data_IF_878724914144
#
_entry.id   IF_878724914144
#
_cell.length_a   1.000
_cell.length_b   1.000
_cell.length_c   1.000
_cell.angle_alpha   90.00
_cell.angle_beta   90.00
_cell.angle_gamma   90.00
#
_symmetry.space_group_name_H-M   'P 1'
#
loop_
_entity.id
_entity.type
_entity.pdbx_description
1 polymer ?
#
# COMPACT_ATOMS: atom_id res chain seq x y z
N UNK A 1 2.70 12.95 10.16
CA UNK A 1 2.48 11.84 10.05
C UNK A 1 1.05 11.86 10.17
N UNK A 2 0.03 10.91 10.21
CA UNK A 2 -1.12 10.42 10.39
C UNK A 2 -1.56 10.14 11.59
N UNK A 3 -2.56 10.95 12.40
CA UNK A 3 -2.88 10.25 14.23
C UNK A 3 -3.16 9.13 14.13
N UNK A 4 -4.08 8.73 13.14
CA UNK A 4 -4.44 7.31 12.96
C UNK A 4 -5.62 7.07 11.84
N UNK A 5 -6.10 6.07 11.79
CA UNK A 5 -7.28 5.47 10.88
C UNK A 5 -8.82 5.90 11.53
N UNK A 6 -9.18 6.77 10.79
CA UNK A 6 -10.64 7.17 11.65
C UNK A 6 -11.63 6.19 10.90
N UNK A 7 -12.64 6.59 12.08
CA UNK A 7 -13.65 5.50 12.32
C UNK A 7 -13.33 4.80 13.08
N UNK A 8 -15.17 4.09 13.33
CA UNK A 8 -15.10 3.52 14.69
C UNK A 8 -14.71 1.88 14.33
N UNK A 9 -13.72 1.44 15.31
CA UNK A 9 -13.49 -0.36 15.16
C UNK A 9 -14.20 -0.75 15.15
N UNK A 10 -14.98 -2.27 14.48
CA UNK A 10 -15.83 -2.93 14.15
C UNK A 10 -15.71 -3.80 14.97
N UNK A 11 -16.44 -4.19 16.61
CA UNK A 11 -16.49 -5.01 16.94
C UNK A 11 -16.62 -6.71 16.67
N UNK A 12 -15.98 -7.20 17.64
CA UNK A 12 -15.46 -8.99 17.16
C UNK A 12 -16.75 -10.05 16.49
N UNK A 13 -17.53 -9.47 17.34
CA UNK A 13 -18.82 -9.54 16.90
C UNK A 13 -19.28 -10.04 15.49
N UNK A 14 -19.48 -8.93 15.17
CA UNK A 14 -19.60 -8.32 13.58
C UNK A 14 -18.30 -8.64 12.62
N UNK A 15 -17.02 -8.49 12.86
CA UNK A 15 -15.70 -8.45 11.99
C UNK A 15 -15.87 -9.80 10.98
N UNK A 16 -16.75 -11.08 12.18
CA UNK A 16 -16.16 -12.45 11.56
C UNK A 16 -17.40 -12.17 9.95
N UNK A 17 -18.47 -11.75 10.80
CA UNK A 17 -19.37 -11.51 8.73
C UNK A 17 -18.69 -11.01 7.70
N UNK A 18 -18.21 -9.78 8.50
CA UNK A 18 -17.43 -8.57 6.88
C UNK A 18 -16.02 -9.65 6.66
N UNK A 19 -15.11 -10.45 6.90
CA UNK A 19 -14.25 -11.06 6.78
C UNK A 19 -14.63 -11.99 6.17
N UNK A 20 -15.56 -12.93 6.42
CA UNK A 20 -16.37 -14.36 5.53
C UNK A 20 -16.94 -13.43 4.31
N UNK A 21 -17.40 -12.33 3.94
CA UNK A 21 -17.48 -11.50 2.86
C UNK A 21 -16.56 -11.30 2.37
N UNK A 22 -15.62 -10.53 2.77
CA UNK A 22 -14.23 -10.32 1.67
C UNK A 22 -13.61 -11.33 0.83
N UNK A 23 -13.44 -12.59 2.06
CA UNK A 23 -13.15 -13.54 1.93
C UNK A 23 -13.66 -14.24 0.53
N UNK A 24 -15.01 -14.46 0.96
CA UNK A 24 -16.01 -14.82 -0.55
C UNK A 24 -15.47 -13.95 -1.48
N UNK A 25 -15.91 -12.75 -1.59
CA UNK A 25 -15.74 -11.88 -2.61
C UNK A 25 -14.15 -12.25 -3.44
N UNK A 26 -12.77 -11.87 -2.55
CA UNK A 26 -12.00 -12.47 -3.13
C UNK A 26 -11.56 -13.99 -3.75
N UNK A 27 -12.30 -14.79 -3.48
CA UNK A 27 -12.42 -16.18 -3.53
C UNK A 27 -11.22 -16.70 -2.73
N UNK A 28 -10.72 -16.55 -1.35
CA UNK A 28 -9.65 -16.87 -0.64
C UNK A 28 -9.73 -17.89 -0.21
N UNK A 29 -9.14 -19.06 0.72
CA UNK A 29 -9.39 -20.00 1.35
C UNK A 29 -9.01 -19.30 3.19
N UNK A 30 -9.02 -18.59 3.06
CA UNK A 30 -8.51 -17.97 4.37
C UNK A 30 -8.98 -16.84 4.80
N UNK A 31 -9.50 -16.15 6.35
CA UNK A 31 -10.26 -14.50 6.21
C UNK A 31 -9.35 -14.12 6.51
N UNK A 32 -7.95 -14.13 6.35
CA UNK A 32 -6.35 -13.23 6.10
C UNK A 32 -6.82 -12.03 5.59
N UNK A 33 -5.69 -11.08 5.97
CA UNK A 33 -5.96 -9.55 4.97
C UNK A 33 -5.49 -10.28 3.51
N UNK A 34 -6.11 -9.34 2.91
CA UNK A 34 -6.06 -10.20 1.54
C UNK A 34 -5.27 -9.20 0.48
N UNK A 35 -4.55 -8.23 1.18
CA UNK A 35 -3.16 -7.07 0.36
C UNK A 35 -2.46 -7.58 0.22
N UNK A 36 -1.93 -7.38 -1.10
CA UNK A 36 -0.25 -7.35 -1.63
C UNK A 36 0.59 -7.11 -0.47
N UNK A 37 2.04 -7.51 -0.61
CA UNK A 37 2.81 -6.94 0.03
C UNK A 37 3.85 -6.68 -0.66
N UNK A 38 4.91 -5.80 -1.42
CA UNK A 38 5.31 -5.29 -2.26
C UNK A 38 7.32 -5.60 -1.50
N UNK A 39 8.10 -6.58 -2.46
CA UNK A 39 9.67 -6.39 -2.40
C UNK A 39 10.64 -5.54 -1.96
N UNK A 40 11.44 -5.58 -1.61
CA UNK A 40 12.63 -4.16 -1.53
C UNK A 40 12.82 -4.48 -2.77
N UNK A 41 13.34 -2.93 -3.21
CA UNK A 41 14.22 -2.84 -5.18
C UNK A 41 15.37 -3.68 -4.72
N UNK A 42 15.61 -4.29 -5.23
CA UNK A 42 17.52 -4.82 -5.55
C UNK A 42 17.91 -4.52 -7.11
N UNK A 43 19.30 -4.53 -7.33
CA UNK A 43 20.38 -4.55 -8.63
C UNK A 43 19.45 -4.96 -9.25
N UNK A 44 19.48 -6.42 -9.36
CA UNK A 44 19.28 -7.33 -10.45
C UNK A 44 17.65 -6.62 -10.72
N UNK A 45 16.85 -6.03 -10.39
CA UNK A 45 15.60 -5.64 -10.83
C UNK A 45 15.71 -4.81 -11.83
N UNK A 46 16.34 -3.87 -12.21
CA UNK A 46 16.96 -2.73 -13.20
C UNK A 46 16.68 -3.60 -14.34
N UNK A 47 17.33 -5.30 -14.95
CA UNK A 47 17.48 -6.24 -15.69
C UNK A 47 15.75 -6.13 -16.02
N UNK A 48 14.95 -6.69 -14.76
CA UNK A 48 13.85 -6.82 -15.05
C UNK A 48 12.83 -5.97 -15.44
N UNK A 49 13.10 -4.69 -14.98
CA UNK A 49 12.63 -3.05 -15.88
C UNK A 49 12.37 -2.79 -17.25
N UNK A 50 13.91 -3.86 -17.69
CA UNK A 50 14.35 -3.60 -19.01
C UNK A 50 13.30 -4.37 -19.69
N UNK A 51 12.82 -5.73 -19.09
CA UNK A 51 12.29 -7.11 -19.97
C UNK A 51 10.59 -7.24 -19.86
N UNK A 52 10.04 -6.70 -18.78
CA UNK A 52 8.87 -6.18 -18.36
C UNK A 52 8.34 -4.91 -18.38
N UNK A 53 6.95 -4.77 -18.29
CA UNK A 53 6.42 -3.70 -18.66
C UNK A 53 5.89 -3.09 -17.15
N UNK A 54 6.50 -2.20 -16.68
CA UNK A 54 6.16 -1.93 -15.06
C UNK A 54 5.51 -0.17 -15.40
N UNK A 55 4.98 0.04 -14.22
CA UNK A 55 4.19 1.18 -13.78
C UNK A 55 5.28 1.74 -12.58
N UNK A 56 5.15 2.92 -12.63
CA UNK A 56 5.93 3.80 -11.48
C UNK A 56 4.99 4.70 -10.97
N UNK A 57 4.81 4.73 -9.40
CA UNK A 57 4.48 5.98 -8.57
C UNK A 57 5.38 6.69 -7.72
N UNK A 58 5.12 7.04 -6.97
CA UNK A 58 5.57 8.02 -5.62
C UNK A 58 5.65 6.53 -4.38
N UNK A 59 6.14 6.88 -3.64
CA UNK A 59 5.62 5.95 -2.22
C UNK A 59 5.22 6.58 -1.05
N UNK A 60 3.93 6.86 -0.77
CA UNK A 60 3.64 7.65 -0.09
C UNK A 60 4.01 7.33 1.56
N UNK A 61 3.93 8.27 2.55
CA UNK A 61 4.05 8.16 3.99
C UNK A 61 3.01 8.08 4.31
N UNK A 62 2.13 7.54 4.18
CA UNK A 62 0.59 7.23 4.59
C UNK A 62 0.51 5.48 5.09
N UNK A 63 -1.22 5.10 5.59
CA UNK A 63 -1.20 4.66 6.35
C UNK A 63 -2.10 3.51 5.12
N UNK A 64 -1.36 2.37 4.83
CA UNK A 64 -1.91 1.25 3.93
C UNK A 64 -3.76 1.14 4.03
N UNK A 65 -4.38 0.66 3.90
CA UNK A 65 -5.71 0.14 3.97
C UNK A 65 -6.41 -0.17 3.00
N UNK A 66 -7.16 -1.25 2.86
CA UNK A 66 -7.70 -1.73 1.95
C UNK A 66 -9.35 -0.73 2.25
N UNK A 67 -10.15 -0.33 1.59
CA UNK A 67 -11.59 0.19 1.55
C UNK A 67 -12.11 -0.92 1.33
N UNK A 68 -13.26 -1.42 2.04
CA UNK A 68 -14.69 -2.61 1.71
C UNK A 68 -15.79 -1.77 1.81
N UNK A 69 -16.19 -1.63 0.99
CA UNK A 69 -17.69 -1.17 0.49
C UNK A 69 -18.82 -2.09 0.18
N UNK A 70 -19.42 -2.15 1.32
CA UNK A 70 -20.72 -3.10 1.65
C UNK A 70 -21.62 -2.63 1.32
N UNK A 71 -22.61 -3.25 0.09
CA UNK A 71 -24.36 -2.53 -0.29
C UNK A 71 -25.09 -3.40 1.03
N UNK A 72 -25.61 -2.14 1.62
CA UNK A 72 -26.43 -2.17 2.49
C UNK A 72 -27.75 -1.47 2.76
N UNK A 73 -28.66 -2.55 1.54
CA UNK A 73 -29.92 -2.51 1.37
C UNK A 73 -29.62 -1.12 0.12
N UNK A 74 -30.08 -0.26 0.27
CA UNK A 74 -30.38 1.48 -0.87
C UNK A 74 -29.26 1.87 -0.69
N UNK A 75 -27.91 1.65 0.22
CA UNK A 75 -26.79 2.65 0.31
C UNK A 75 -25.84 1.79 0.87
N UNK A 76 -24.76 2.30 1.24
CA UNK A 76 -23.18 1.94 1.69
C UNK A 76 -22.86 1.85 2.91
N UNK A 77 -21.99 0.79 3.35
CA UNK A 77 -21.62 0.89 4.74
C UNK A 77 -19.71 0.93 4.12
N UNK A 78 -19.38 1.51 4.38
CA UNK A 78 -18.05 2.02 4.26
C UNK A 78 -16.83 1.52 5.46
N UNK A 79 -15.78 0.41 5.03
CA UNK A 79 -14.98 -0.05 5.89
C UNK A 79 -13.80 0.41 5.92
N UNK A 80 -12.90 0.62 5.91
CA UNK A 80 -11.20 0.75 6.09
C UNK A 80 -11.00 -0.53 7.00
N UNK A 81 -10.14 -1.83 6.01
CA UNK A 81 -9.05 -2.76 7.32
C UNK A 81 -7.56 -2.76 7.05
N UNK A 82 -7.11 -2.66 8.24
CA UNK A 82 -5.36 -2.39 7.99
C UNK A 82 -4.90 -3.84 7.87
N UNK A 83 -3.31 -3.83 8.04
CA UNK A 83 -2.32 -4.94 7.74
C UNK A 83 -2.76 -5.72 9.25
N UNK A 84 -3.53 -5.74 9.63
CA UNK A 84 -3.81 -6.44 11.05
C UNK A 84 -5.21 -6.96 11.10
N UNK A 85 -5.71 -6.42 9.42
CA UNK A 85 -7.05 -7.05 9.36
C UNK A 85 -8.15 -6.44 10.11
N UNK A 86 -8.04 -5.19 10.81
CA UNK A 86 -9.14 -4.32 11.61
C UNK A 86 -10.10 -3.97 11.15
N UNK A 87 -11.32 -3.87 11.10
CA UNK A 87 -12.34 -3.29 10.38
C UNK A 87 -12.57 -1.76 10.99
N UNK A 88 -12.72 -0.71 10.59
CA UNK A 88 -13.42 0.18 10.79
C UNK A 88 -14.44 1.27 10.16
N UNK A 89 -15.55 1.53 10.27
CA UNK A 89 -16.44 1.83 9.74
C UNK A 89 -16.33 3.10 9.78
N UNK A 90 -16.89 3.23 8.42
CA UNK A 90 -16.37 5.26 8.04
C UNK A 90 -17.97 5.59 8.22
N UNK A 91 -17.82 6.71 9.37
CA UNK A 91 -19.52 7.16 9.30
C UNK A 91 -19.78 7.72 7.90
N UNK A 92 -21.21 8.21 7.87
CA UNK A 92 -22.04 8.57 6.84
C UNK A 92 -21.16 9.76 6.15
N UNK A 93 -21.63 9.80 4.56
CA UNK A 93 -20.70 10.65 3.69
C UNK A 93 -20.39 10.25 2.04
N UNK A 94 -20.16 9.09 2.51
CA UNK A 94 -20.74 7.59 0.93
C UNK A 94 -21.48 7.23 0.49
N UNK A 95 -21.43 7.21 -0.98
CA UNK A 95 -22.17 6.61 -1.81
C UNK A 95 -21.04 6.78 -2.99
N UNK A 96 -22.00 5.75 -3.77
CA UNK A 96 -21.19 5.18 -4.54
C UNK A 96 -22.44 4.99 -6.10
N UNK A 97 -22.54 5.69 -6.89
CA UNK A 97 -23.40 4.79 -8.11
C UNK A 97 -23.02 3.97 -9.01
N UNK A 98 -24.22 2.49 -9.03
CA UNK A 98 -23.53 1.99 -10.55
C UNK A 98 -23.20 2.52 -11.57
N UNK A 99 -22.17 1.93 -12.16
CA UNK A 99 -21.74 1.88 -13.66
C UNK A 99 -22.50 2.26 -14.67
N UNK A 100 -23.02 1.44 -15.16
CA UNK A 100 -24.32 1.10 -16.29
C UNK A 100 -25.58 1.98 -15.80
N UNK A 101 -25.63 2.41 -14.27
CA UNK A 101 -27.25 2.87 -13.97
C UNK A 101 -26.89 3.70 -12.90
N UNK A 102 -27.16 4.70 -12.75
CA UNK A 102 -26.76 6.04 -12.14
C UNK A 102 -27.45 5.92 -10.87
N UNK A 103 -29.07 5.52 -10.76
CA UNK A 103 -30.03 5.66 -10.31
C UNK A 103 -29.77 4.53 -9.12
N UNK A 104 -28.85 3.44 -9.08
CA UNK A 104 -28.53 2.21 -8.38
C UNK A 104 -27.15 2.40 -8.01
N UNK A 105 -27.36 1.73 -6.53
CA UNK A 105 -26.13 1.78 -5.99
C UNK A 105 -25.03 0.97 -7.09
N UNK A 106 -23.38 1.08 -6.71
CA UNK A 106 -22.78 -0.26 -6.95
C UNK A 106 -22.69 -0.80 -5.90
N UNK A 107 -22.55 -2.03 -6.08
CA UNK A 107 -22.46 -3.21 -5.09
C UNK A 107 -21.14 -3.51 -5.00
N UNK A 108 -20.87 -4.59 -4.16
CA UNK A 108 -19.71 -4.59 -3.17
C UNK A 108 -18.22 -4.43 -3.89
N UNK A 109 -17.34 -3.88 -3.58
CA UNK A 109 -16.27 -3.35 -3.82
C UNK A 109 -14.61 -3.80 -2.41
N UNK A 110 -13.87 -3.85 -2.90
CA UNK A 110 -12.71 -3.89 -2.19
C UNK A 110 -11.73 -3.33 -2.63
N UNK A 111 -11.09 -1.99 -2.66
CA UNK A 111 -10.26 -1.42 -3.18
C UNK A 111 -8.61 -1.06 -2.37
N UNK A 112 -7.76 -1.17 -3.05
CA UNK A 112 -6.40 -0.79 -2.56
C UNK A 112 -5.64 0.47 -2.21
N UNK A 113 -5.20 1.17 -1.35
CA UNK A 113 -5.04 2.19 -0.81
C UNK A 113 -4.24 2.64 -0.20
N UNK A 114 -3.90 3.83 0.12
CA UNK A 114 -3.00 4.42 1.39
C UNK A 114 -3.62 5.88 1.76
N UNK A 115 -3.93 5.88 3.13
CA UNK A 115 -4.55 7.01 3.69
C UNK A 115 -3.67 8.21 3.62
N UNK A 116 -3.66 9.17 3.62
CA UNK A 116 -2.35 10.66 3.64
C UNK A 116 -3.24 11.40 4.24
N UNK A 117 -2.59 12.21 5.26
CA UNK A 117 -2.88 13.69 5.13
C UNK A 117 -2.06 14.44 4.78
N UNK A 118 -2.90 15.00 3.58
CA UNK A 118 -2.57 16.29 2.89
C UNK A 118 -2.01 17.92 3.71
N UNK A 119 -1.05 18.39 3.72
CA UNK A 119 -1.18 20.01 4.14
C UNK A 119 -1.86 20.76 2.79
N UNK A 120 -3.25 20.88 2.90
CA UNK A 120 -3.69 21.92 1.73
C UNK A 120 -3.62 23.31 1.83
N UNK A 121 -2.57 24.00 1.16
CA UNK A 121 -2.74 25.44 1.44
C UNK A 121 -3.83 26.19 1.46
N UNK A 122 -5.04 25.83 1.04
CA UNK A 122 -6.59 26.39 1.44
C UNK A 122 -7.29 26.08 2.65
N UNK A 123 -7.19 24.47 2.31
CA UNK A 123 -7.59 23.90 3.36
C UNK A 123 -7.04 23.01 4.34
N UNK A 124 -5.96 23.52 4.41
CA UNK A 124 -5.24 22.84 6.03
C UNK A 124 -4.73 22.02 6.02
N UNK A 125 -5.05 20.70 6.74
CA UNK A 125 -5.07 19.39 7.12
C UNK A 125 -6.37 18.54 6.12
N UNK A 126 -6.05 17.94 4.94
CA UNK A 126 -7.29 17.31 4.28
C UNK A 126 -6.55 15.43 4.34
N UNK A 127 -7.76 15.14 4.12
CA UNK A 127 -7.61 13.50 4.62
C UNK A 127 -7.91 13.10 3.69
N UNK A 128 -6.87 12.07 2.97
CA UNK A 128 -7.18 11.69 1.58
C UNK A 128 -6.63 10.29 1.45
N UNK A 129 -7.89 9.59 0.85
CA UNK A 129 -7.41 8.10 0.91
C UNK A 129 -7.20 8.31 -1.26
N UNK A 130 -5.88 7.53 -1.51
CA UNK A 130 -5.08 7.44 -2.60
C UNK A 130 -5.40 5.79 -3.09
N UNK A 131 -6.38 5.54 -3.80
CA UNK A 131 -6.59 4.41 -4.30
C UNK A 131 -5.31 3.92 -5.51
N UNK A 132 -4.46 2.56 -5.06
CA UNK A 132 -3.96 2.64 -6.25
C UNK A 132 -4.06 1.32 -6.88
N UNK A 133 -4.79 0.25 -6.75
CA UNK A 133 -5.56 -0.99 -7.14
C UNK A 133 -6.86 -1.41 -6.99
N UNK A 134 -7.26 -2.43 -7.24
CA UNK A 134 -8.56 -3.09 -6.84
C UNK A 134 -9.17 -4.60 -7.13
N UNK A 135 -9.46 -5.23 -5.70
CA UNK A 135 -9.21 -6.87 -5.74
C UNK A 135 -11.34 -6.87 -6.29
N UNK A 136 -12.10 -6.04 -6.42
CA UNK A 136 -13.47 -6.41 -6.54
C UNK A 136 -13.75 -4.90 -6.77
N UNK A 137 -14.94 -5.48 -7.89
CA UNK A 137 -15.34 -4.31 -8.22
C UNK A 137 -16.92 -4.84 -8.95
N UNK A 138 -17.82 -4.19 -7.92
CA UNK A 138 -19.25 -4.34 -8.16
C UNK A 138 -19.79 -5.95 -8.07
N UNK A 139 -19.33 -6.57 -6.64
CA UNK A 139 -18.91 -8.05 -6.83
C UNK A 139 -18.05 -9.12 -7.84
N UNK A 140 -17.94 -7.96 -8.53
CA UNK A 140 -16.56 -9.05 -9.51
C UNK A 140 -15.14 -9.30 -9.08
N UNK A 141 -15.03 -9.95 -8.59
CA UNK A 141 -13.79 -10.95 -8.75
C UNK A 141 -12.55 -10.22 -9.44
N UNK A 142 -11.59 -9.36 -9.34
CA UNK A 142 -10.99 -8.95 -10.38
C UNK A 142 -9.38 -9.04 -10.45
N UNK A 143 -9.32 -9.92 -9.33
CA UNK A 143 -7.34 -10.10 -8.85
C UNK A 143 -6.73 -10.89 -9.85
N UNK A 144 -6.76 -12.07 -10.70
CA UNK A 144 -6.69 -12.36 -11.85
C UNK A 144 -6.48 -11.86 -13.33
N UNK A 145 -7.06 -10.26 -13.43
CA UNK A 145 -7.06 -9.46 -14.54
C UNK A 145 -5.68 -8.82 -14.43
N UNK A 146 -4.75 -8.01 -15.35
CA UNK A 146 -3.64 -7.46 -15.62
C UNK A 146 -4.02 -5.77 -14.74
N UNK A 147 -3.04 -5.25 -13.99
CA UNK A 147 -3.11 -4.28 -13.85
C UNK A 147 -3.99 -3.12 -14.66
N UNK A 148 -3.81 -3.44 -15.77
CA UNK A 148 -3.98 -2.30 -16.95
C UNK A 148 -5.99 -2.19 -16.91
N UNK A 149 -6.43 -3.29 -16.83
CA UNK A 149 -7.73 -3.82 -16.60
C UNK A 149 -8.35 -3.70 -15.41
N UNK A 150 -7.71 -3.86 -13.91
CA UNK A 150 -8.22 -3.51 -12.50
C UNK A 150 -8.05 -2.27 -12.74
N UNK A 151 -6.61 -1.23 -12.70
CA UNK A 151 -7.09 -0.14 -12.47
C UNK A 151 -7.40 1.09 -13.88
N UNK A 152 -7.40 1.02 -14.64
CA UNK A 152 -7.65 2.12 -15.60
C UNK A 152 -6.40 2.59 -16.06
N UNK A 153 -6.20 3.32 -16.76
CA UNK A 153 -5.24 4.11 -17.38
C UNK A 153 -5.47 5.57 -17.55
N UNK A 154 -5.13 6.44 -16.82
CA UNK A 154 -5.30 8.18 -16.93
C UNK A 154 -3.98 8.44 -17.37
N UNK A 155 -4.16 9.61 -18.25
CA UNK A 155 -3.22 10.92 -18.97
C UNK A 155 -2.38 10.13 -19.54
N UNK A 156 -0.89 10.11 -19.34
CA UNK A 156 -0.10 10.60 -20.33
C UNK A 156 0.13 8.87 -21.16
N UNK A 157 -0.05 7.91 -20.29
CA UNK A 157 -0.05 6.64 -20.41
C UNK A 157 -1.42 6.10 -21.30
N UNK A 158 -2.11 7.00 -21.06
CA UNK A 158 -3.42 6.12 -22.07
C UNK A 158 -3.56 6.62 -23.37
N UNK A 159 -2.35 7.68 -23.21
CA UNK A 159 -1.98 7.95 -25.19
C UNK A 159 -1.35 7.06 -25.72
N UNK A 160 -0.73 6.39 -24.95
CA UNK A 160 0.89 5.22 -25.71
C UNK A 160 -0.27 3.74 -25.46
N UNK A 161 -0.20 3.63 -24.43
CA UNK A 161 -1.03 2.01 -24.32
C UNK A 161 -2.28 2.07 -25.08
N UNK A 162 -2.11 1.41 -26.52
CA UNK A 162 -3.74 0.69 -27.12
C UNK A 162 -3.83 -0.53 -26.62
N UNK A 163 -4.64 -0.83 -25.46
CA UNK A 163 -5.38 -1.98 -25.07
C UNK A 163 -6.77 -1.52 -25.25
N UNK A 164 -7.19 -2.51 -26.69
CA UNK A 164 -8.63 -1.91 -27.43
C UNK A 164 -9.82 -2.71 -26.01
N UNK A 165 -8.71 -3.85 -25.87
CA UNK A 165 -10.67 -4.56 -25.12
C UNK A 165 -9.72 -4.54 -23.22
N UNK A 166 -9.20 -3.41 -22.92
CA UNK A 166 -9.05 -3.27 -21.28
C UNK A 166 -10.43 -2.91 -20.66
N UNK A 167 -10.66 -3.64 -19.44
CA UNK A 167 -12.15 -2.93 -18.87
C UNK A 167 -12.03 -1.75 -18.04
N UNK A 168 -10.84 -1.02 -17.52
CA UNK A 168 -10.27 0.08 -17.16
C UNK A 168 -11.56 -0.02 -15.69
N UNK A 169 -11.22 -0.88 -15.23
CA UNK A 169 -12.70 -1.32 -14.27
C UNK A 169 -12.20 -0.29 -12.88
N UNK A 170 -11.74 0.50 -12.39
CA UNK A 170 -11.25 1.19 -10.98
C UNK A 170 -11.18 2.70 -11.78
N UNK A 171 -11.18 3.19 -13.22
CA UNK A 171 -11.11 4.28 -13.51
C UNK A 171 -12.65 4.42 -14.18
N UNK A 172 -13.04 3.50 -14.84
CA UNK A 172 -14.47 3.65 -16.00
C UNK A 172 -15.60 2.98 -14.68
N UNK A 173 -15.45 2.05 -14.17
CA UNK A 173 -16.72 2.03 -13.49
C UNK A 173 -16.79 1.74 -11.87
N UNK A 174 -15.82 2.56 -11.25
CA UNK A 174 -15.88 3.85 -9.93
C UNK A 174 -15.99 4.55 -10.09
N UNK A 175 -14.25 5.59 -10.45
CA UNK A 175 -13.95 6.78 -9.94
C UNK A 175 -15.22 7.50 -11.26
N UNK A 176 -15.35 7.18 -12.60
CA UNK A 176 -15.99 7.79 -13.11
C UNK A 176 -17.56 8.40 -12.81
N UNK A 177 -17.82 7.54 -12.66
CA UNK A 177 -19.51 7.88 -12.41
C UNK A 177 -19.52 8.59 -10.64
N UNK A 178 -18.41 8.07 -9.70
CA UNK A 178 -18.45 8.57 -8.57
C UNK A 178 -17.62 10.42 -8.79
N UNK A 179 -17.01 10.73 -9.23
CA UNK A 179 -16.99 12.30 -9.95
C UNK A 179 -17.70 12.77 -10.48
N UNK A 180 -18.98 12.27 -11.18
CA UNK A 180 -20.09 12.77 -11.69
C UNK A 180 -21.22 13.36 -10.41
N UNK A 181 -21.32 12.45 -10.03
CA UNK A 181 -22.19 12.46 -8.79
C UNK A 181 -21.75 13.99 -7.86
N UNK A 182 -20.30 13.63 -7.15
CA UNK A 182 -19.82 14.63 -6.61
C UNK A 182 -19.27 15.98 -7.17
N UNK A 183 -20.03 16.02 -8.70
CA UNK A 183 -19.89 17.12 -9.29
C UNK A 183 -21.33 17.63 -8.83
N UNK A 184 -22.55 16.71 -8.98
CA UNK A 184 -23.75 17.39 -9.15
C UNK A 184 -24.09 17.25 -7.77
N UNK A 185 -23.76 16.92 -7.14
CA UNK A 185 -23.90 16.80 -5.44
C UNK A 185 -22.65 17.02 -4.43
N UNK A 186 -22.24 18.62 -4.67
CA UNK A 186 -20.83 18.49 -3.71
C UNK A 186 -21.12 18.41 -2.52
N UNK A 187 -22.33 18.74 -1.95
CA UNK A 187 -22.31 18.47 -0.53
C UNK A 187 -22.25 17.29 0.10
N UNK A 188 -22.03 16.20 -0.79
CA UNK A 188 -21.73 14.85 -0.40
C UNK A 188 -19.67 14.47 -0.26
N UNK A 189 -19.30 15.75 -0.88
CA UNK A 189 -17.86 15.35 -0.55
C UNK A 189 -17.18 16.20 0.57
N UNK A 190 -18.54 17.11 0.97
CA UNK A 190 -17.94 17.57 2.23
C UNK A 190 -18.48 16.63 3.41
N UNK A 191 -18.87 16.06 3.74
CA UNK A 191 -19.57 15.03 4.47
C UNK A 191 -19.04 13.72 4.83
N UNK A 192 -18.05 13.46 3.40
CA UNK A 192 -17.36 12.41 3.29
C UNK A 192 -16.06 12.30 3.85
N UNK A 193 -16.04 11.30 5.01
CA UNK A 193 -14.28 11.10 6.13
C UNK A 193 -13.14 11.41 5.57
N UNK A 194 -12.95 11.43 3.74
CA UNK A 194 -11.69 11.57 3.45
C UNK A 194 -11.93 11.90 1.97
N UNK A 195 -11.31 12.04 0.95
CA UNK A 195 -11.62 12.65 -0.39
C UNK A 195 -10.78 11.52 -1.13
N UNK A 196 -11.64 10.87 -1.95
CA UNK A 196 -11.36 9.82 -3.24
C UNK A 196 -10.28 10.37 -3.92
N UNK A 197 -9.11 9.62 -4.03
CA UNK A 197 -8.11 9.80 -5.14
C UNK A 197 -8.08 8.87 -5.94
N UNK A 198 -7.99 8.85 -7.31
CA UNK A 198 -7.17 8.26 -7.84
C UNK A 198 -5.65 8.01 -8.13
N UNK A 199 -4.94 7.40 -7.56
CA UNK A 199 -3.11 7.63 -7.66
C UNK A 199 -2.43 7.78 -8.79
N UNK A 200 -1.85 8.74 -9.64
CA UNK A 200 -0.92 9.14 -10.54
C UNK A 200 -0.12 8.10 -10.66
N UNK A 201 -0.28 7.03 -11.95
CA UNK A 201 0.88 6.64 -11.93
C UNK A 201 1.69 6.89 -13.31
N UNK A 202 2.67 6.40 -13.71
CA UNK A 202 3.42 7.05 -14.91
C UNK A 202 4.15 5.38 -15.23
N UNK A 203 4.66 5.12 -16.59
CA UNK A 203 5.70 4.40 -16.94
C UNK A 203 6.93 4.06 -16.95
N UNK A 204 7.27 3.38 -16.48
CA UNK A 204 8.24 2.78 -15.62
C UNK A 204 10.02 4.13 -16.35
N UNK A 205 9.62 3.77 -17.56
CA UNK A 205 10.97 4.75 -17.80
C UNK A 205 10.65 6.38 -18.16
N UNK A 206 9.40 6.86 -17.09
CA UNK A 206 9.02 8.51 -17.15
C UNK A 206 9.07 8.55 -16.24
N UNK A 207 10.44 7.97 -15.33
CA UNK A 207 10.61 8.78 -13.84
C UNK A 207 10.38 9.69 -13.67
N UNK A 208 11.32 10.23 -14.33
CA UNK A 208 11.86 11.83 -14.55
C UNK A 208 10.46 12.71 -13.86
N UNK A 209 9.39 12.16 -14.45
CA UNK A 209 7.81 12.90 -14.36
C UNK A 209 7.32 13.22 -13.04
N UNK A 210 7.71 11.44 -11.96
CA UNK A 210 7.01 11.47 -10.90
C UNK A 210 8.52 12.24 -10.02
N UNK A 211 9.44 11.85 -10.16
CA UNK A 211 10.64 13.15 -9.37
C UNK A 211 10.02 14.40 -9.40
N UNK A 212 9.88 15.09 -10.86
CA UNK A 212 9.46 16.44 -10.38
C UNK A 212 7.69 17.00 -10.03
N UNK A 213 6.97 15.81 -9.86
CA UNK A 213 6.29 16.06 -9.09
C UNK A 213 6.10 16.01 -7.21
N UNK A 214 7.18 14.95 -7.45
CA UNK A 214 7.46 15.10 -5.59
C UNK A 214 7.64 16.21 -4.68
N UNK A 215 8.52 16.91 -5.12
CA UNK A 215 7.96 18.49 -4.53
C UNK A 215 7.02 19.24 -4.65
N UNK A 216 5.73 18.73 -5.34
CA UNK A 216 4.53 19.69 -5.13
C UNK A 216 3.34 18.55 -4.69
N UNK A 217 3.75 18.00 -4.02
CA UNK A 217 3.08 16.51 -3.34
C UNK A 217 2.53 17.19 -2.04
N UNK A 218 1.61 17.60 -1.22
CA UNK A 218 1.08 18.30 0.09
C UNK A 218 1.21 16.87 1.04
N UNK A 219 1.35 15.76 1.05
CA UNK A 219 2.14 14.52 2.08
C UNK A 219 3.48 14.29 1.49
N UNK A 220 3.86 13.42 2.49
CA UNK A 220 5.00 12.88 2.44
C UNK A 220 5.41 11.99 1.78
N UNK A 221 7.03 11.32 1.05
CA UNK A 221 6.84 10.76 0.33
C UNK A 221 8.39 10.10 0.68
N UNK A 222 8.35 8.72 0.92
CA UNK A 222 9.26 7.90 1.24
C UNK A 222 10.42 6.80 0.15
N UNK A 223 9.98 7.10 -0.94
CA UNK A 223 10.95 6.11 -2.12
C UNK A 223 9.78 6.34 -2.75
N UNK A 224 9.55 5.12 -4.07
CA UNK A 224 9.06 4.25 -5.50
C UNK A 224 8.08 3.15 -5.05
N UNK A 225 7.13 3.19 -5.81
CA UNK A 225 6.36 2.09 -6.22
C UNK A 225 6.45 1.99 -7.56
N UNK A 226 7.03 0.22 -8.08
CA UNK A 226 6.73 -0.44 -9.12
C UNK A 226 6.14 -1.23 -9.24
N UNK A 227 5.09 -1.41 -10.24
CA UNK A 227 4.03 -2.40 -10.26
C UNK A 227 3.46 -2.73 -11.56
N UNK A 228 3.95 -4.49 -11.88
CA UNK A 228 3.93 -4.85 -13.18
C UNK A 228 3.22 -4.82 -13.54
N UNK A 229 2.85 -4.78 -15.24
CA UNK A 229 1.56 -4.17 -15.84
C UNK A 229 0.71 -5.44 -16.06
N UNK A 230 1.15 -6.19 -16.38
CA UNK A 230 0.57 -7.69 -16.87
C UNK A 230 0.29 -8.58 -15.61
N UNK A 231 0.58 -8.68 -14.39
CA UNK A 231 0.38 -9.33 -13.29
C UNK A 231 -0.96 -9.41 -12.81
N UNK A 232 -1.41 -10.54 -12.21
CA UNK A 232 -2.75 -10.56 -11.58
C UNK A 232 -2.18 -10.03 -10.19
N UNK A 233 -3.15 -9.69 -9.54
CA UNK A 233 -3.13 -8.88 -7.96
C UNK A 233 -2.74 -10.52 -7.01
N UNK A 234 -1.97 -9.95 -6.31
CA UNK A 234 -0.95 -11.37 -5.40
C UNK A 234 -1.95 -11.26 -3.79
N UNK A 235 -2.39 -11.75 -3.19
CA UNK A 235 -2.81 -11.49 -1.49
C UNK A 235 -1.20 -12.02 -0.95
N UNK A 236 -1.16 -10.80 -0.21
CA UNK A 236 0.45 -11.39 0.36
C UNK A 236 1.72 -10.97 -0.16
N UNK A 237 2.69 -11.67 -0.37
CA UNK A 237 4.07 -11.17 -0.88
C UNK A 237 3.95 -11.08 -2.36
N UNK A 238 4.32 -10.12 -2.86
CA UNK A 238 4.15 -9.83 -4.31
C UNK A 238 5.02 -9.29 -5.07
N UNK A 239 6.12 -10.78 -5.57
CA UNK A 239 7.39 -10.14 -6.23
C UNK A 239 7.27 -9.23 -7.83
N UNK A 240 5.87 -9.07 -7.72
CA UNK A 240 5.49 -8.08 -8.91
C UNK A 240 5.66 -6.54 -8.89
N UNK A 241 5.24 -6.54 -7.59
CA UNK A 241 5.24 -5.45 -6.95
C UNK A 241 6.59 -4.91 -6.26
N UNK A 242 7.21 -3.73 -6.38
CA UNK A 242 8.70 -3.42 -5.88
C UNK A 242 8.85 -2.32 -5.29
N UNK A 243 9.15 -2.06 -4.12
CA UNK A 243 9.06 -0.81 -3.54
C UNK A 243 10.84 -0.21 -3.20
N UNK A 244 11.05 0.80 -3.56
CA UNK A 244 12.46 1.35 -3.78
C UNK A 244 12.43 2.57 -2.63
N UNK A 245 13.69 2.34 -1.63
CA UNK A 245 13.31 3.51 -1.00
C UNK A 245 14.89 4.48 -0.90
N UNK A 246 15.12 5.61 -0.93
CA UNK A 246 16.73 6.35 -1.44
C UNK A 246 17.57 5.22 -0.17
N UNK A 247 18.97 4.77 -0.72
CA UNK A 247 19.59 4.06 0.40
C UNK A 247 19.79 4.04 1.86
N UNK A 248 20.15 5.64 2.39
CA UNK A 248 19.92 6.45 3.65
C UNK A 248 18.63 6.21 3.89
N UNK A 249 17.88 6.03 3.69
CA UNK A 249 16.55 5.51 4.21
C UNK A 249 16.11 3.73 4.54
N UNK A 250 16.97 2.95 4.38
CA UNK A 250 17.00 2.06 4.03
C UNK A 250 17.24 1.27 5.78
N UNK A 251 16.73 0.99 6.54
CA UNK A 251 16.46 0.58 7.97
C UNK A 251 16.25 -0.67 8.81
N UNK A 252 16.72 -1.31 9.50
CA UNK A 252 16.19 -2.86 9.91
C UNK A 252 15.98 -2.43 11.63
N UNK A 253 14.73 -3.16 11.93
CA UNK A 253 14.71 -2.96 13.37
C UNK A 253 15.42 -4.40 14.10
N UNK A 254 16.60 -4.13 15.12
CA UNK A 254 17.32 -4.58 15.89
C UNK A 254 16.38 -4.41 17.23
N UNK A 255 16.51 -5.82 17.98
CA UNK A 255 16.97 -5.54 19.73
C UNK A 255 17.97 -5.30 20.30
N UNK A 256 17.99 -4.01 20.91
CA UNK A 256 19.14 -3.46 21.76
C UNK A 256 19.18 -4.17 22.92
N UNK A 257 20.47 -4.47 23.17
CA UNK A 257 21.01 -4.68 24.48
C UNK A 257 22.23 -3.86 25.02
N UNK A 258 22.24 -3.50 26.53
CA UNK A 258 23.45 -2.54 26.94
C UNK A 258 24.22 -3.69 27.78
N UNK A 259 25.65 -3.53 26.87
CA UNK A 259 26.50 -4.29 28.34
C UNK A 259 27.63 -3.09 28.49
N UNK A 260 27.39 -2.87 29.81
CA UNK A 260 28.00 -2.00 30.60
C UNK A 260 29.57 -2.57 30.60
N UNK A 261 30.76 -1.85 31.03
CA UNK A 261 31.83 -2.39 31.75
C UNK A 261 32.28 -3.43 33.02
N UNK A 262 33.09 -3.81 33.40
CA UNK A 262 33.06 -4.22 34.86
C UNK A 262 33.31 -3.21 35.67
N UNK A 263 32.88 -2.97 36.79
CA UNK A 263 33.45 -2.12 37.60
C UNK A 263 35.07 -2.99 38.70
N UNK A 264 35.94 -2.24 38.10
CA UNK A 264 37.16 -3.18 38.48
C UNK A 264 37.15 -3.95 39.37
N UNK A 265 37.05 -5.53 39.10
CA UNK A 265 37.31 -6.49 39.97
C UNK A 265 35.90 -6.68 40.35
N UNK A 266 34.69 -6.34 40.75
CA UNK A 266 33.46 -6.57 41.62
C UNK A 266 32.80 -7.36 40.94
N UNK A 267 32.65 -7.72 39.75
CA UNK A 267 31.60 -8.26 39.08
C UNK A 267 30.23 -7.57 38.59
N UNK A 268 30.62 -6.22 39.28
CA UNK A 268 29.46 -5.18 39.01
C UNK A 268 29.70 -4.46 37.35
N UNK A 269 28.22 -4.28 36.95
CA UNK A 269 28.45 -3.16 35.70
C UNK A 269 28.31 -2.00 36.68
N UNK A 270 29.61 -1.25 35.83
CA UNK A 270 29.56 0.42 35.84
C UNK A 270 28.93 1.14 34.67
N UNK A 271 27.70 1.44 35.72
CA UNK A 271 26.48 2.47 34.76
C UNK A 271 27.22 4.12 34.67
N UNK A 272 28.54 4.00 35.40
CA UNK A 272 28.95 5.81 34.79
C UNK A 272 29.42 5.63 33.34
N UNK A 273 29.88 4.47 33.06
CA UNK A 273 30.64 4.24 31.70
C UNK A 273 29.73 4.33 30.47
N UNK A 274 29.93 4.41 29.08
CA UNK A 274 29.01 3.89 28.22
C UNK A 274 29.43 2.37 27.71
N UNK A 275 27.68 1.82 27.66
CA UNK A 275 28.11 0.28 27.29
C UNK A 275 28.55 0.06 25.69
N UNK A 276 28.41 -1.00 25.75
CA UNK A 276 28.20 -1.82 24.14
C UNK A 276 27.11 -1.71 23.75
N UNK A 277 26.76 -1.54 22.45
CA UNK A 277 25.25 -1.27 22.30
C UNK A 277 24.87 -2.18 21.21
N UNK A 278 24.81 -3.37 21.67
CA UNK A 278 24.70 -4.47 20.73
C UNK A 278 23.19 -5.03 19.99
N UNK A 279 23.19 -4.77 18.89
CA UNK A 279 22.35 -5.21 18.32
C UNK A 279 21.72 -6.62 18.17
N UNK A 280 20.92 -7.44 18.15
CA UNK A 280 20.50 -8.55 18.25
C UNK A 280 19.14 -8.75 16.89
N UNK A 281 19.34 -9.68 16.17
CA UNK A 281 18.59 -10.30 14.79
C UNK A 281 17.35 -11.34 15.93
N UNK A 282 16.23 -11.31 15.24
CA UNK A 282 15.11 -12.32 15.99
C UNK A 282 15.12 -14.18 15.10
N UNK A 283 15.25 -14.71 15.76
CA UNK A 283 15.29 -16.42 14.71
C UNK A 283 13.57 -16.90 15.22
N UNK A 284 13.09 -16.11 15.63
CA UNK A 284 11.61 -17.12 15.92
C UNK A 284 11.29 -17.19 17.53
N UNK A 285 10.49 -17.17 17.74
CA UNK A 285 9.66 -17.91 19.15
C UNK A 285 10.88 -17.05 20.06
N UNK A 286 11.47 -17.36 21.12
CA UNK A 286 12.41 -16.69 22.16
C UNK A 286 13.72 -16.38 21.71
N UNK A 287 14.15 -16.81 20.64
CA UNK A 287 15.72 -16.73 20.17
C UNK A 287 16.12 -15.75 19.43
N UNK A 288 16.99 -15.28 19.85
CA UNK A 288 17.64 -14.02 19.14
C UNK A 288 19.31 -14.49 18.91
N UNK A 289 19.88 -13.81 18.18
CA UNK A 289 21.83 -13.78 17.70
C UNK A 289 22.23 -12.50 17.47
N UNK A 290 23.32 -12.34 18.28
CA UNK A 290 23.95 -11.14 18.35
C UNK A 290 24.33 -11.14 16.45
N UNK A 291 24.19 -10.13 16.27
CA UNK A 291 24.32 -9.51 14.26
C UNK A 291 25.80 -8.61 14.79
N UNK A 292 25.80 -7.37 15.31
CA UNK A 292 26.54 -5.79 15.32
C UNK A 292 26.46 -5.40 16.43
N UNK A 293 27.46 -4.07 16.48
CA UNK A 293 27.07 -2.93 17.23
C UNK A 293 26.47 -1.77 16.80
N UNK A 294 25.87 -1.05 17.86
CA UNK A 294 25.19 0.33 17.34
C UNK A 294 26.45 1.07 17.70
N UNK A 295 26.29 2.77 16.60
CA UNK A 295 27.58 3.22 16.96
C UNK A 295 27.11 4.23 18.00
N UNK A 296 27.36 4.56 19.20
CA UNK A 296 26.64 5.68 19.55
C UNK A 296 28.02 6.77 19.93
N UNK A 297 27.48 8.28 19.82
CA UNK A 297 28.91 9.23 19.91
C UNK A 297 28.33 9.45 21.35
N UNK A 298 29.59 10.31 21.83
CA UNK A 298 29.76 10.96 23.30
C UNK A 298 28.24 11.66 23.79
N UNK A 299 28.00 12.49 22.63
CA UNK A 299 26.87 13.41 23.42
C UNK A 299 25.65 12.70 23.03
N UNK A 300 25.39 11.86 22.03
CA UNK A 300 23.93 11.06 21.72
C UNK A 300 24.10 10.49 23.51
N UNK A 301 25.07 9.43 23.93
CA UNK A 301 25.02 8.64 25.17
C UNK A 301 24.71 9.94 25.81
N UNK A 302 25.18 11.21 26.25
CA UNK A 302 24.49 11.76 27.37
C UNK A 302 22.97 12.25 27.48
N UNK A 303 22.53 12.56 25.71
CA UNK A 303 21.34 12.95 25.71
C UNK A 303 20.35 11.44 25.83
N UNK A 304 20.99 10.51 25.40
CA UNK A 304 20.47 9.54 26.15
C UNK A 304 19.89 9.35 28.00
N UNK A 305 21.29 9.82 28.48
CA UNK A 305 20.89 9.63 29.88
C UNK A 305 20.10 10.50 30.41
N UNK A 306 20.09 12.06 29.84
CA UNK A 306 18.58 12.79 30.22
C UNK A 306 17.53 12.58 29.81
N UNK A 307 17.58 11.65 28.53
CA UNK A 307 16.29 11.40 28.34
C UNK A 307 14.92 10.19 29.58
N UNK A 308 16.49 9.25 30.40
CA UNK A 308 15.42 9.11 31.26
C UNK A 308 14.36 8.04 30.46
N UNK A 309 14.52 7.90 29.20
CA UNK A 309 14.47 6.14 28.60
C UNK A 309 15.11 5.22 28.62
N UNK A 310 14.58 4.28 29.02
CA UNK A 310 14.97 2.75 29.19
C UNK A 310 14.89 2.04 27.72
N UNK A 311 16.20 2.07 27.64
CA UNK A 311 17.22 1.56 26.41
C UNK A 311 17.36 0.52 26.39
N UNK A 312 17.72 -0.23 27.22
CA UNK A 312 17.88 -1.72 26.92
C UNK A 312 17.11 -2.50 27.25
N UNK A 313 16.98 -3.68 26.48
CA UNK A 313 15.74 -4.70 26.08
C UNK A 313 14.98 -3.95 25.27
N UNK A 314 14.94 -3.18 24.23
CA UNK A 314 13.78 -3.03 23.28
C UNK A 314 13.79 -2.36 21.74
N UNK A 315 13.32 -2.63 21.10
CA UNK A 315 12.92 -2.63 19.95
C UNK A 315 14.02 -0.93 19.24
N UNK A 316 14.66 -1.22 18.38
CA UNK A 316 14.94 0.28 17.82
C UNK A 316 15.31 -0.04 15.85
N UNK A 317 14.77 0.94 15.95
CA UNK A 317 14.99 1.07 14.00
C UNK A 317 16.56 2.07 13.91
N UNK A 318 17.11 1.07 13.18
CA UNK A 318 18.61 1.54 12.79
C UNK A 318 18.73 1.66 11.02
N UNK A 319 19.94 2.69 10.95
CA UNK A 319 20.46 2.55 9.22
C UNK A 319 21.76 2.36 9.40
N UNK A 320 22.28 2.31 8.19
CA UNK A 320 23.54 1.83 7.97
C UNK A 320 24.22 3.71 7.32
N UNK A 321 24.97 3.72 8.05
CA UNK A 321 25.83 5.43 7.81
C UNK A 321 26.58 4.87 6.88
N UNK A 322 26.80 5.16 5.55
CA UNK A 322 27.78 4.84 4.68
C UNK A 322 29.18 5.53 4.52
N UNK A 323 28.97 6.70 4.93
CA UNK A 323 30.19 7.76 5.45
C UNK A 323 31.20 6.89 6.35
N UNK A 324 30.29 6.35 7.41
CA UNK A 324 31.01 6.10 9.38
C UNK A 324 30.96 4.77 9.05
N UNK A 325 30.81 3.70 7.90
CA UNK A 325 30.39 2.62 7.83
C UNK A 325 30.29 1.75 9.48
N UNK A 326 29.08 2.37 9.93
CA UNK A 326 28.37 1.94 11.42
C UNK A 326 26.98 2.02 11.22
N UNK A 327 26.44 1.32 12.15
CA UNK A 327 25.01 1.48 12.40
C UNK A 327 24.83 2.79 13.40
N UNK A 328 23.38 3.37 13.31
CA UNK A 328 22.89 4.67 13.67
C UNK A 328 21.92 4.73 14.25
N UNK A 329 21.36 4.59 15.03
CA UNK A 329 19.62 5.00 15.50
C UNK A 329 19.01 5.80 14.54
N UNK A 330 18.13 5.13 14.74
CA UNK A 330 16.93 6.46 13.87
C UNK A 330 15.59 6.64 14.83
N UNK A 331 15.11 5.39 15.86
CA UNK A 331 13.91 5.83 16.77
C UNK A 331 13.88 4.49 17.34
N UNK A 332 13.32 4.65 18.70
CA UNK A 332 12.55 3.54 19.49
C UNK A 332 11.14 2.40 18.30
N UNK A 333 10.64 1.50 18.84
CA UNK A 333 10.29 1.03 17.94
C UNK A 333 9.07 0.12 18.61
N UNK A 334 8.48 0.88 20.06
CA UNK A 334 7.43 0.35 20.82
C UNK A 334 6.52 -0.36 20.04
N UNK A 335 5.87 0.18 19.25
CA UNK A 335 4.54 -1.05 18.45
C UNK A 335 5.01 -2.50 17.94
N UNK A 336 6.59 -2.81 18.00
CA UNK A 336 7.07 -4.05 17.53
C UNK A 336 7.39 -4.91 18.94
N UNK A 337 7.03 -6.07 19.55
CA UNK A 337 7.81 -7.00 19.67
C UNK A 337 9.07 -7.42 19.74
N UNK A 338 9.15 -7.40 19.00
CA UNK A 338 10.67 -8.32 18.01
C UNK A 338 11.18 -7.38 17.06
N UNK A 339 12.30 -7.51 17.03
CA UNK A 339 12.82 -7.24 15.54
C UNK A 339 12.77 -7.65 14.62
N UNK A 340 13.71 -7.39 13.51
CA UNK A 340 13.06 -7.98 11.88
C UNK A 340 13.59 -9.19 12.20
N UNK A 341 13.61 -10.19 11.54
CA UNK A 341 13.30 -11.72 11.19
C UNK A 341 14.52 -12.04 10.92
N UNK A 342 15.61 -12.26 10.85
CA UNK A 342 17.18 -12.95 10.00
C UNK A 342 16.95 -12.75 8.44
N UNK A 343 15.73 -13.59 7.77
CA UNK A 343 15.76 -13.27 6.54
C UNK A 343 15.30 -12.06 6.00
N UNK A 344 14.56 -11.12 7.00
CA UNK A 344 14.31 -9.82 6.51
C UNK A 344 15.51 -8.85 6.81
N UNK A 345 16.35 -9.08 7.49
CA UNK A 345 17.49 -8.18 8.05
C UNK A 345 18.56 -8.83 6.55
N UNK A 346 18.81 -9.94 6.25
CA UNK A 346 19.40 -10.88 5.11
C UNK A 346 19.40 -9.59 4.17
N UNK A 347 18.26 -9.73 3.26
CA UNK A 347 17.63 -9.10 2.05
C UNK A 347 17.93 -7.59 2.47
N UNK A 348 17.67 -6.55 3.32
CA UNK A 348 17.47 -5.09 3.79
C UNK A 348 19.20 -5.29 3.95
N UNK A 349 20.28 -5.53 4.01
CA UNK A 349 21.62 -5.81 4.38
C UNK A 349 22.14 -5.88 2.85
N UNK A 350 21.51 -6.47 2.34
CA UNK A 350 21.90 -6.85 0.73
C UNK A 350 21.56 -5.79 0.02
N UNK A 351 20.17 -4.82 0.13
CA UNK A 351 20.39 -3.70 -0.62
C UNK A 351 21.05 -2.81 0.20
N UNK A 352 21.46 -2.71 1.31
CA UNK A 352 22.53 -1.58 2.11
C UNK A 352 23.79 -1.95 0.97
N UNK A 353 24.44 -3.09 0.76
CA UNK A 353 25.60 -3.34 0.39
C UNK A 353 25.51 -3.36 -1.08
N UNK A 354 24.74 -3.51 -1.65
CA UNK A 354 24.32 -3.19 -3.74
C UNK A 354 23.26 -1.56 -3.87
N UNK A 355 23.68 -0.80 -3.06
CA UNK A 355 22.46 0.48 -2.99
C UNK A 355 22.28 0.66 -4.43
N UNK A 356 20.94 0.72 -5.30
CA UNK A 356 20.41 1.58 -6.30
C UNK A 356 20.09 2.59 -5.64
N UNK A 357 20.91 3.58 -6.34
CA UNK A 357 20.42 4.90 -6.10
C UNK A 357 19.49 5.82 -7.36
N UNK A 358 18.65 6.90 -7.13
CA UNK A 358 17.98 7.55 -8.11
C UNK A 358 18.89 7.61 -9.14
N UNK A 359 20.21 8.59 -9.05
CA UNK A 359 20.68 8.16 -10.37
C UNK A 359 20.94 7.23 -11.04
N UNK A 360 20.56 6.04 -10.65
CA UNK A 360 20.67 5.03 -11.28
C UNK A 360 19.60 4.22 -12.11
N UNK A 361 18.49 4.35 -11.04
CA UNK A 361 17.11 4.67 -12.00
C UNK A 361 17.38 5.48 -12.88
N UNK A 362 17.44 6.44 -12.87
CA UNK A 362 17.24 7.84 -13.87
C UNK A 362 17.77 7.23 -15.08
N UNK A 363 18.84 6.91 -14.93
CA UNK A 363 20.12 6.42 -15.90
C UNK A 363 19.51 5.40 -16.63
N UNK A 364 18.65 4.30 -16.34
CA UNK A 364 18.17 3.16 -17.13
C UNK A 364 16.65 3.66 -17.87
N UNK A 365 16.38 4.55 -17.24
CA UNK A 365 14.98 4.96 -17.92
C UNK A 365 15.26 4.90 -19.71
N UNK A 366 16.26 5.83 -20.29
CA UNK A 366 16.32 5.35 -21.95
C UNK A 366 16.66 3.98 -22.33
N UNK A 367 17.05 3.09 -21.77
CA UNK A 367 17.25 1.22 -22.34
C UNK A 367 15.58 1.24 -21.76
N UNK A 368 15.44 1.05 -20.44
CA UNK A 368 13.79 0.96 -20.54
C UNK A 368 12.46 1.30 -21.25
N UNK A 369 12.99 2.41 -21.89
CA UNK A 369 12.24 3.18 -23.24
C UNK A 369 12.56 2.54 -24.42
N UNK A 370 13.66 2.01 -24.82
CA UNK A 370 13.62 0.95 -26.02
C UNK A 370 13.45 -0.01 -25.86
N UNK A 371 13.50 -0.66 -24.55
CA UNK A 371 13.22 -2.32 -24.96
C UNK A 371 11.47 -2.37 -24.43
N UNK A 372 10.67 -1.39 -23.88
CA UNK A 372 9.13 -1.43 -24.27
C UNK A 372 8.71 -1.03 -25.29
N UNK A 373 9.18 0.31 -26.26
CA UNK A 373 9.01 0.10 -27.43
C UNK A 373 9.03 -1.29 -28.45
N UNK A 374 10.27 -1.53 -27.98
CA UNK A 374 10.21 -2.50 -28.91
C UNK A 374 9.34 -3.97 -28.75
N UNK A 375 8.75 -4.01 -27.88
CA UNK A 375 8.00 -5.33 -27.22
C UNK A 375 6.79 -4.55 -27.74
N UNK A 376 6.18 -3.99 -28.02
CA UNK A 376 5.53 -2.75 -28.08
C UNK A 376 5.08 -2.86 -29.65
N UNK A 377 6.10 -2.34 -30.74
CA UNK A 377 6.43 -2.56 -31.62
C UNK A 377 5.69 -4.32 -32.27
N UNK A 378 6.88 -5.47 -31.50
CA UNK A 378 6.32 -6.54 -32.24
C UNK A 378 4.68 -6.89 -31.95
N UNK A 379 4.72 -6.98 -30.76
CA UNK A 379 3.16 -7.16 -30.52
C UNK A 379 1.78 -6.29 -31.39
N UNK A 380 2.36 -5.71 -32.29
CA UNK A 380 1.59 -5.38 -33.69
C UNK A 380 1.73 -6.13 -34.89
N UNK A 381 2.63 -6.98 -34.55
CA UNK A 381 2.39 -8.11 -35.98
C UNK A 381 1.79 -9.39 -35.35
N UNK A 382 0.55 -8.96 -36.03
CA UNK A 382 -0.44 -10.58 -35.80
C UNK A 382 -0.21 -11.46 -36.05
N UNK A 383 -0.04 -13.09 -35.22
CA UNK A 383 -0.08 -14.31 -36.04
C UNK A 383 -1.80 -14.58 -36.37
N UNK A 384 -1.62 -15.81 -37.40
CA UNK A 384 -3.15 -15.89 -38.16
C UNK A 384 -3.68 -16.13 -37.46
N UNK A 385 -5.02 -15.89 -37.31
CA UNK A 385 -6.65 -16.59 -36.51
C UNK A 385 -6.50 -17.53 -36.24
N UNK A 386 -5.95 -18.17 -34.67
CA UNK A 386 -6.82 -19.53 -34.62
C UNK A 386 -7.99 -19.18 -34.03
N UNK A 387 -9.11 -19.90 -34.67
CA UNK A 387 -10.16 -20.72 -34.50
C UNK A 387 -10.26 -21.57 -32.96
N UNK A 388 -10.67 -21.16 -32.31
CA UNK A 388 -11.45 -21.70 -31.27
C UNK A 388 -12.78 -20.92 -30.23
N UNK A 389 -14.05 -21.46 -30.96
CA UNK A 389 -14.80 -21.40 -30.34
C UNK A 389 -14.78 -21.68 -28.89
N UNK A 390 -14.96 -20.77 -27.76
CA UNK A 390 -14.95 -20.61 -26.19
C UNK A 390 -15.87 -21.96 -26.06
N UNK A 391 -15.87 -22.42 -24.97
CA UNK A 391 -16.46 -23.71 -24.40
C UNK A 391 -17.44 -22.87 -23.33
N UNK A 392 -18.52 -23.54 -23.20
CA UNK A 392 -19.96 -22.81 -22.35
C UNK A 392 -19.30 -22.98 -21.08
N UNK A 393 -19.91 -21.69 -20.62
CA UNK A 393 -19.11 -21.46 -18.96
C UNK A 393 -20.25 -22.75 -17.99
N UNK A 394 -19.01 -23.35 -17.56
CA UNK A 394 -19.75 -24.45 -16.28
C UNK A 394 -19.57 -23.84 -15.45
N UNK A 395 -20.54 -23.18 -14.49
CA UNK A 395 -21.25 -22.96 -13.53
C UNK A 395 -23.05 -22.29 -13.59
N UNK A 396 -23.94 -23.10 -14.01
CA UNK A 396 -25.44 -22.36 -13.38
C UNK A 396 -25.49 -22.34 -12.11
N UNK A 397 -25.68 -21.46 -10.92
CA UNK A 397 -26.51 -21.29 -10.38
C UNK A 397 -25.75 -20.80 -8.35
N UNK A 398 -24.83 -19.59 -9.24
CA UNK A 398 -24.48 -18.66 -8.07
C UNK A 398 -25.81 -18.40 -7.31
N UNK A 399 -25.66 -18.85 -5.83
CA UNK A 399 -26.39 -18.31 -5.12
C UNK A 399 -26.69 -17.41 -4.62
N UNK A 400 -27.79 -16.23 -5.03
CA UNK A 400 -28.01 -14.68 -4.16
C UNK A 400 -27.83 -14.95 -2.91
N UNK A 401 -26.58 -14.22 -2.16
CA UNK A 401 -26.33 -14.35 -0.70
C UNK A 401 -26.75 -13.22 -0.17
N UNK A 402 -28.54 -13.63 -0.15
CA UNK A 402 -29.41 -12.45 1.09
C UNK A 402 -28.64 -12.93 2.17
N UNK A 403 -27.61 -11.75 2.36
CA UNK A 403 -27.06 -11.60 3.65
C UNK A 403 -27.95 -11.44 5.16
N UNK A 404 -27.78 -12.29 5.84
CA UNK A 404 -29.08 -11.97 6.94
C UNK A 404 -28.37 -10.16 7.89
N UNK A 405 -29.06 -9.72 7.30
CA UNK A 405 -29.18 -8.10 7.73
C UNK A 405 -28.92 -7.88 9.48
N UNK A 406 -27.38 -7.67 10.38
CA UNK A 406 -27.00 -7.65 11.35
C UNK A 406 -27.20 -6.41 11.40
N UNK A 407 -28.51 -5.49 11.82
CA UNK A 407 -29.56 -4.43 12.38
C UNK A 407 -28.61 -3.94 12.89
N UNK A 408 -27.80 -3.14 12.73
CA UNK A 408 -26.99 -1.40 12.86
C UNK A 408 -27.77 -0.88 13.04
N UNK A 409 -28.41 -0.31 13.82
CA UNK A 409 -29.19 0.76 13.90
C UNK A 409 -29.25 2.37 14.10
N UNK A 410 -28.34 2.91 12.67
CA UNK A 410 -27.74 4.04 12.53
C UNK A 410 -27.85 3.96 10.87
N UNK A 411 -28.54 4.82 10.66
CA UNK A 411 -28.39 5.87 9.68
C UNK A 411 -28.34 4.90 8.42
N UNK A 412 -29.43 5.60 7.23
CA UNK A 412 -29.96 5.24 5.73
C UNK A 412 -29.36 6.64 5.28
N UNK A 413 -28.06 7.18 4.30
CA UNK A 413 -27.82 7.57 3.31
C UNK A 413 -28.64 6.99 2.42
N UNK A 414 -29.72 7.67 1.84
CA UNK A 414 -30.03 6.97 0.44
C UNK A 414 -29.75 7.85 -0.65
N UNK A 415 -29.07 7.45 -2.28
CA UNK A 415 -28.72 8.67 -2.65
C UNK A 415 -29.74 9.38 -2.95
N UNK A 416 -29.35 10.48 -3.72
CA UNK A 416 -29.94 11.88 -4.41
C UNK A 416 -31.31 11.60 -4.75
N UNK A 417 -32.65 11.65 -4.96
CA UNK A 417 -33.85 11.40 -5.47
C UNK A 417 -33.91 11.73 -7.03
N UNK A 418 -33.31 11.87 -7.87
CA UNK A 418 -32.82 12.68 -9.04
C UNK A 418 -31.97 12.71 -9.39
N UNK A 419 -31.09 12.10 -10.64
CA UNK A 419 -30.01 12.02 -10.92
C UNK A 419 -30.10 12.31 -12.72
N UNK A 420 -29.53 13.34 -13.69
CA UNK A 420 -29.57 13.64 -14.68
C UNK A 420 -31.04 13.49 -15.36
N UNK A 421 -32.20 14.31 -14.51
CA UNK A 421 -33.41 13.87 -15.17
C UNK A 421 -34.20 12.43 -14.46
N UNK A 422 -33.60 11.72 -13.85
CA UNK A 422 -34.36 10.36 -13.63
C UNK A 422 -34.81 10.65 -12.37
N UNK A 423 -35.64 10.24 -11.97
CA UNK A 423 -36.36 9.62 -10.96
C UNK A 423 -36.10 8.84 -10.21
N UNK A 424 -35.44 8.40 -8.87
CA UNK A 424 -35.64 6.98 -8.23
C UNK A 424 -36.70 5.96 -8.35
#
# INVERSE_FOLDING_TARGET
MLPGIPGSIVPPENTRHLQERVQFLCHLEHRRFPGSQPISFASSHLARLEQEDFWVCEKSDGIRVLMFIYLAGEGHDVFLIDRKNVYRYQQQGFFFPHYEDKTRPMRDCVLDGELVLDNDPTHGQVLRFLVFDALVIDEQNIMDKTLTSRYGVGGSIQRRIREPNSSKRLEQWFFKPYKVMIKEFPQMASSAPFQLILKPMQLAYSLEMVLAHVPKLQHGTDGLIYTAVNSKYIPQTDESILKWKPPHENSVDFKLELRFPELRNTGQPDFTQMPMFLLYIWEGGRKYSFYDTLTVMEDEWEAMKKSKIQYDDRVIEARWDLKRHAWRMMRMRDDKPDGNHRDVVEKVVQTILDPVGESDLVARCPSIRTHWKARHAANGVRPPPYNFSPPEPAFPGAPHWQGASVGYGFAKVTGPASVDGWKR
#
